data_IF_889409074664
#
_entry.id   IF_889409074664
#
_cell.length_a   1.000
_cell.length_b   1.000
_cell.length_c   1.000
_cell.angle_alpha   90.00
_cell.angle_beta   90.00
_cell.angle_gamma   90.00
#
_symmetry.space_group_name_H-M   'P 1'
#
loop_
_entity.id
_entity.type
_entity.pdbx_description
1 polymer ?
#
# COMPACT_ATOMS: atom_id res chain seq x y z
N UNK A 1 4.45 50.17 -60.52
CA UNK A 1 4.67 48.90 -60.03
C UNK A 1 5.44 48.41 -59.11
N UNK A 2 6.84 49.10 -59.45
CA UNK A 2 8.26 48.59 -57.93
C UNK A 2 7.94 49.32 -56.79
N UNK A 3 7.01 50.10 -56.57
CA UNK A 3 6.63 50.95 -55.37
C UNK A 3 5.91 49.98 -54.29
N UNK A 4 5.12 49.66 -55.05
CA UNK A 4 3.84 48.32 -54.07
C UNK A 4 4.63 47.27 -54.35
N UNK A 5 5.11 46.65 -54.93
CA UNK A 5 5.82 45.47 -55.04
C UNK A 5 7.05 45.44 -53.66
N UNK A 6 7.22 46.47 -53.86
CA UNK A 6 8.63 46.59 -52.59
C UNK A 6 7.49 46.95 -50.77
N UNK A 7 6.42 47.31 -51.34
CA UNK A 7 6.01 47.09 -50.12
C UNK A 7 4.78 46.25 -49.64
N UNK A 8 4.58 45.20 -50.89
CA UNK A 8 3.92 43.85 -50.31
C UNK A 8 5.01 43.22 -49.61
N UNK A 9 6.53 43.50 -50.46
CA UNK A 9 7.25 42.30 -49.39
C UNK A 9 7.74 42.64 -48.29
N UNK A 10 8.01 44.00 -48.47
CA UNK A 10 7.88 44.31 -46.32
C UNK A 10 6.80 44.15 -45.50
N UNK A 11 5.88 43.93 -46.06
CA UNK A 11 4.61 43.87 -45.57
C UNK A 11 4.98 42.38 -44.86
N UNK A 12 4.94 41.29 -45.94
CA UNK A 12 5.01 40.01 -45.80
C UNK A 12 5.85 39.55 -45.42
N UNK A 13 7.19 39.85 -44.76
CA UNK A 13 8.01 39.72 -43.74
C UNK A 13 7.66 40.17 -42.96
N UNK A 14 7.29 41.01 -42.41
CA UNK A 14 6.81 41.19 -40.84
C UNK A 14 5.33 40.40 -40.50
N UNK A 15 4.60 39.98 -41.27
CA UNK A 15 4.12 38.50 -41.16
C UNK A 15 4.74 37.51 -40.74
N UNK A 16 5.63 36.99 -41.78
CA UNK A 16 6.27 36.06 -41.24
C UNK A 16 7.39 35.82 -39.88
N UNK A 17 7.53 36.82 -39.48
CA UNK A 17 8.42 37.38 -38.29
C UNK A 17 6.97 37.25 -36.80
N UNK A 18 6.10 38.14 -37.10
CA UNK A 18 4.97 37.55 -36.43
C UNK A 18 4.52 36.17 -36.09
N UNK A 19 4.26 35.52 -36.78
CA UNK A 19 3.96 34.01 -37.19
C UNK A 19 4.77 32.86 -36.45
N UNK A 20 6.28 33.10 -36.77
CA UNK A 20 7.13 32.50 -36.08
C UNK A 20 7.43 32.73 -34.34
N UNK A 21 7.10 34.17 -34.46
CA UNK A 21 7.22 34.69 -32.78
C UNK A 21 6.06 33.95 -31.90
N UNK A 22 4.93 34.04 -32.63
CA UNK A 22 3.50 33.60 -32.08
C UNK A 22 4.18 31.88 -31.78
N UNK A 23 4.74 30.96 -32.58
CA UNK A 23 4.68 29.87 -32.74
C UNK A 23 5.76 29.43 -31.63
N UNK A 24 6.87 30.03 -31.33
CA UNK A 24 8.01 30.00 -30.50
C UNK A 24 7.10 29.99 -29.05
N UNK A 25 6.59 31.21 -28.86
CA UNK A 25 5.62 31.48 -27.50
C UNK A 25 4.74 30.60 -27.27
N UNK A 26 3.95 29.66 -27.91
CA UNK A 26 3.12 28.30 -27.55
C UNK A 26 3.61 27.37 -27.51
N UNK A 27 4.81 27.43 -28.40
CA UNK A 27 5.63 26.05 -27.89
C UNK A 27 6.46 25.89 -27.00
N UNK A 28 7.12 27.67 -26.51
CA UNK A 28 7.13 27.82 -25.10
C UNK A 28 6.08 27.15 -23.67
N UNK A 29 5.20 27.96 -23.95
CA UNK A 29 3.97 27.66 -23.27
C UNK A 29 3.19 26.25 -23.07
N UNK A 30 3.64 25.23 -24.34
CA UNK A 30 3.48 23.88 -24.07
C UNK A 30 4.49 23.43 -23.81
N UNK A 31 5.72 23.51 -23.86
CA UNK A 31 6.43 22.84 -23.22
C UNK A 31 6.44 23.04 -21.52
N UNK A 32 6.17 24.37 -21.41
CA UNK A 32 5.85 24.92 -20.03
C UNK A 32 4.49 23.72 -19.39
N UNK A 33 3.45 23.76 -20.00
CA UNK A 33 2.38 23.22 -19.84
C UNK A 33 2.40 21.54 -19.76
N UNK A 34 4.25 20.73 -19.82
CA UNK A 34 4.47 19.49 -19.96
C UNK A 34 5.27 19.21 -18.85
N UNK A 35 5.72 19.95 -18.00
CA UNK A 35 5.99 19.71 -16.72
C UNK A 35 5.78 18.14 -16.04
N UNK A 36 5.85 17.55 -16.05
CA UNK A 36 5.25 16.00 -15.58
C UNK A 36 4.51 16.40 -14.04
N UNK A 37 3.34 16.37 -13.95
CA UNK A 37 2.25 17.10 -12.97
C UNK A 37 2.79 15.93 -12.00
N UNK A 38 3.45 16.32 -11.07
CA UNK A 38 4.20 15.33 -9.68
C UNK A 38 2.55 15.16 -9.05
N UNK A 39 3.29 13.41 -9.20
CA UNK A 39 1.96 12.63 -8.27
C UNK A 39 1.48 13.18 -7.12
N UNK A 40 0.57 13.48 -6.64
CA UNK A 40 0.32 13.41 -5.03
C UNK A 40 0.95 12.49 -4.12
N UNK A 41 1.23 12.94 -2.63
CA UNK A 41 1.94 12.22 -1.88
C UNK A 41 0.81 11.05 -1.52
N UNK A 42 -0.12 11.31 -1.82
CA UNK A 42 -1.69 10.24 -1.54
C UNK A 42 -0.96 9.21 -2.76
N UNK A 43 -1.16 9.31 -3.90
CA UNK A 43 -1.11 8.35 -5.04
C UNK A 43 0.23 7.79 -5.27
N UNK A 44 1.39 8.47 -4.31
CA UNK A 44 2.53 7.61 -4.22
C UNK A 44 2.56 6.81 -2.94
N UNK A 45 2.06 7.12 -2.36
CA UNK A 45 1.47 5.88 -0.88
C UNK A 45 1.30 5.07 -1.53
N UNK A 46 -0.34 4.94 -2.51
CA UNK A 46 -1.24 4.02 -2.98
C UNK A 46 -0.10 3.27 -3.57
N UNK A 47 0.67 3.64 -4.73
CA UNK A 47 1.41 2.46 -5.87
C UNK A 47 2.64 2.34 -4.69
N UNK A 48 3.12 2.55 -3.59
CA UNK A 48 3.81 2.01 -2.94
C UNK A 48 3.56 0.90 -1.84
N UNK A 49 2.37 0.85 -1.76
CA UNK A 49 1.24 0.30 -0.90
C UNK A 49 1.03 -1.09 -1.91
N UNK A 50 0.69 -1.02 -2.85
CA UNK A 50 0.15 -2.02 -3.90
C UNK A 50 1.44 -2.75 -4.40
N UNK A 51 2.64 -2.08 -4.40
CA UNK A 51 3.86 -2.89 -4.74
C UNK A 51 4.39 -3.68 -2.83
N UNK A 52 3.80 -2.93 -1.91
CA UNK A 52 4.22 -4.17 -0.75
C UNK A 52 3.56 -4.87 -0.12
N UNK A 53 2.17 -5.17 -0.89
CA UNK A 53 1.29 -6.47 -0.83
C UNK A 53 1.41 -7.83 -1.20
N UNK A 54 2.47 -7.92 -1.82
CA UNK A 54 2.83 -9.33 -1.84
C UNK A 54 4.26 -9.86 -0.40
N UNK A 55 5.70 -8.70 -0.36
CA UNK A 55 5.94 -8.73 1.23
C UNK A 55 5.37 -9.09 2.46
N UNK A 56 3.94 -7.97 2.05
CA UNK A 56 3.14 -8.22 3.66
C UNK A 56 2.36 -9.37 3.96
N UNK A 57 2.19 -10.38 2.53
CA UNK A 57 1.70 -11.66 2.68
C UNK A 57 2.88 -12.82 3.07
N UNK A 58 3.82 -12.27 2.42
CA UNK A 58 4.67 -13.33 2.38
C UNK A 58 5.71 -13.06 4.19
N UNK A 59 5.44 -11.84 4.92
CA UNK A 59 5.13 -12.07 6.21
C UNK A 59 4.33 -12.87 6.78
N UNK A 60 3.09 -12.09 7.01
CA UNK A 60 1.96 -13.12 7.32
C UNK A 60 2.13 -15.03 7.50
N UNK A 61 2.69 -15.08 6.09
CA UNK A 61 2.52 -16.91 5.39
C UNK A 61 3.70 -17.12 6.73
N UNK A 62 4.54 -16.28 6.81
CA UNK A 62 6.08 -16.85 7.34
C UNK A 62 5.41 -16.83 9.20
N UNK A 63 4.99 -16.10 9.41
CA UNK A 63 4.28 -16.13 11.13
C UNK A 63 2.62 -17.28 11.32
N UNK A 64 2.45 -17.19 9.71
CA UNK A 64 1.75 -18.97 9.80
C UNK A 64 1.89 -20.13 9.84
N UNK A 65 2.63 -20.33 11.59
CA UNK A 65 3.04 -21.44 11.29
C UNK A 65 1.45 -22.69 11.02
N UNK A 66 0.65 -22.61 11.60
CA UNK A 66 -0.60 -23.60 11.54
C UNK A 66 -0.92 -23.64 10.06
N UNK A 67 -0.88 -23.00 9.43
CA UNK A 67 -1.34 -22.28 7.78
C UNK A 67 -2.75 -22.33 8.08
N UNK A 68 -3.64 -21.03 9.22
CA UNK A 68 -4.72 -20.58 9.55
C UNK A 68 -5.11 -19.97 8.61
N UNK A 69 -4.48 -19.19 7.93
CA UNK A 69 -4.72 -18.09 6.84
C UNK A 69 -5.03 -19.03 5.65
N UNK A 70 -6.30 -18.63 5.01
CA UNK A 70 -6.83 -19.10 3.87
C UNK A 70 -7.01 -18.22 2.43
N UNK A 71 -7.52 -16.86 3.18
CA UNK A 71 -7.30 -15.70 2.04
C UNK A 71 -7.26 -14.54 2.71
N UNK A 72 -6.59 -13.66 2.09
CA UNK A 72 -5.57 -12.26 2.74
C UNK A 72 -6.48 -11.16 2.05
N UNK A 73 -7.21 -10.11 2.72
CA UNK A 73 -7.96 -8.82 2.09
C UNK A 73 -7.43 -7.81 2.46
N UNK A 74 -6.72 -7.37 1.73
CA UNK A 74 -6.16 -5.97 2.06
C UNK A 74 -7.44 -4.97 1.72
N UNK A 75 -7.37 -3.46 2.60
CA UNK A 75 -8.77 -2.53 2.87
C UNK A 75 -7.81 -1.29 1.56
N UNK A 76 -8.48 -0.82 1.08
CA UNK A 76 -8.29 0.18 -0.28
C UNK A 76 -7.77 1.01 0.27
N UNK A 77 -8.39 1.76 1.24
CA UNK A 77 -7.61 3.32 1.74
C UNK A 77 -5.95 3.03 2.29
N UNK A 78 -5.25 4.02 1.71
CA UNK A 78 -4.05 3.99 2.54
C UNK A 78 -4.04 5.44 3.52
N UNK A 79 -3.62 4.94 4.72
CA UNK A 79 -3.32 6.54 5.57
C UNK A 79 -1.77 6.28 5.49
N UNK A 80 -1.75 7.50 5.11
CA UNK A 80 -0.09 8.30 5.42
C UNK A 80 0.00 9.06 7.16
N UNK A 81 0.77 8.77 8.19
CA UNK A 81 0.71 9.45 9.23
C UNK A 81 1.61 10.79 9.03
N UNK A 82 1.89 11.81 10.25
CA UNK A 82 2.40 12.73 10.25
C UNK A 82 3.74 12.70 9.97
N UNK A 83 4.27 11.67 10.51
CA UNK A 83 5.77 11.00 10.03
C UNK A 83 6.19 10.41 9.20
N UNK A 84 4.74 10.18 7.75
CA UNK A 84 5.23 10.17 6.67
C UNK A 84 5.34 8.71 6.88
N UNK A 85 5.33 7.67 7.12
CA UNK A 85 4.73 6.43 7.26
C UNK A 85 3.20 5.95 7.06
N UNK A 86 3.42 5.06 6.00
CA UNK A 86 2.21 4.52 5.14
C UNK A 86 1.45 3.26 5.55
N UNK A 87 0.23 3.55 6.25
CA UNK A 87 -0.16 1.95 7.04
C UNK A 87 -1.02 1.49 5.81
N UNK A 88 -1.41 0.45 5.91
CA UNK A 88 -2.10 -0.73 4.96
C UNK A 88 -2.89 -1.88 5.63
N UNK A 89 -3.88 -1.32 5.91
CA UNK A 89 -4.91 -2.51 6.96
C UNK A 89 -5.42 -3.56 6.20
N UNK A 90 -5.76 -4.72 6.82
CA UNK A 90 -6.55 -5.38 5.97
C UNK A 90 -6.79 -6.75 7.06
N UNK A 91 -7.18 -7.69 6.33
CA UNK A 91 -7.78 -8.87 7.34
C UNK A 91 -8.13 -10.21 6.70
N UNK A 92 -7.80 -11.14 7.04
CA UNK A 92 -7.38 -12.79 6.79
C UNK A 92 -9.01 -13.31 7.21
N UNK A 93 -9.24 -14.58 6.00
CA UNK A 93 -10.24 -15.52 6.24
C UNK A 93 -11.81 -15.04 6.46
N UNK A 94 -11.60 -14.08 5.66
CA UNK A 94 -13.01 -13.32 4.94
C UNK A 94 -13.56 -12.21 7.25
N UNK A 95 -13.22 -12.36 7.38
CA UNK A 95 -13.14 -12.15 9.42
C UNK A 95 -12.55 -10.81 9.75
N UNK A 96 -13.17 -8.87 9.31
CA UNK A 96 -12.53 -8.34 9.30
C UNK A 96 -12.74 -7.68 11.27
N UNK A 97 -13.44 -8.39 11.87
CA UNK A 97 -13.93 -8.15 12.61
C UNK A 97 -13.03 -8.54 14.38
N UNK A 98 -12.41 -9.94 13.59
CA UNK A 98 -11.30 -10.69 14.45
C UNK A 98 -9.91 -11.14 14.08
N UNK A 99 -9.71 -11.23 13.07
CA UNK A 99 -8.70 -11.22 12.16
C UNK A 99 -7.84 -10.36 11.52
N UNK A 100 -8.08 -8.64 11.90
CA UNK A 100 -7.45 -7.78 11.18
C UNK A 100 -5.99 -7.65 11.51
N UNK A 101 -4.85 -7.06 11.00
CA UNK A 101 -3.65 -6.93 10.60
C UNK A 101 -3.33 -5.51 10.08
N UNK A 102 -2.32 -4.63 10.14
CA UNK A 102 -2.09 -3.43 10.40
C UNK A 102 -0.60 -3.38 9.79
N UNK A 103 -0.17 -2.96 8.56
CA UNK A 103 1.30 -3.51 8.34
C UNK A 103 1.77 -1.50 7.89
N UNK A 104 2.50 -0.91 9.10
CA UNK A 104 3.09 0.01 8.79
C UNK A 104 4.56 0.43 8.01
N UNK A 105 4.89 0.88 7.07
CA UNK A 105 5.79 0.96 5.92
C UNK A 105 6.30 2.22 6.11
N UNK A 106 7.72 1.83 6.19
CA UNK A 106 8.50 2.93 6.20
C UNK A 106 8.82 3.57 5.17
N UNK A 107 8.01 4.82 4.48
CA UNK A 107 8.19 5.35 3.34
C UNK A 107 9.32 5.33 2.46
N UNK A 108 10.45 5.84 3.17
CA UNK A 108 11.65 6.38 2.98
C UNK A 108 12.70 4.73 2.24
N UNK A 109 12.62 4.44 3.16
CA UNK A 109 13.24 2.62 3.49
C UNK A 109 12.62 1.45 2.30
N UNK A 110 11.49 2.07 2.38
CA UNK A 110 10.58 0.96 1.34
C UNK A 110 10.23 -0.10 1.94
N UNK A 111 10.61 -0.25 2.87
CA UNK A 111 10.35 -1.53 3.60
C UNK A 111 9.37 -1.72 4.67
N UNK A 112 8.43 -2.88 5.41
CA UNK A 112 7.72 -3.20 6.26
C UNK A 112 8.84 -2.55 7.79
N UNK A 113 7.99 -1.57 8.60
CA UNK A 113 8.50 -0.53 9.45
C UNK A 113 8.06 -1.89 10.61
N UNK A 114 6.89 -2.19 10.77
CA UNK A 114 6.30 -3.50 11.52
C UNK A 114 4.96 -3.16 11.40
N UNK A 115 4.59 -4.66 11.83
CA UNK A 115 2.70 -5.28 11.45
C UNK A 115 2.24 -5.66 13.51
N UNK A 116 1.13 -5.23 13.22
CA UNK A 116 -0.02 -5.70 14.01
C UNK A 116 -0.85 -6.44 13.92
N UNK A 117 -1.56 -6.96 15.03
CA UNK A 117 -2.80 -8.00 14.61
C UNK A 117 -3.53 -7.87 15.24
N UNK A 118 -4.89 -8.11 15.17
CA UNK A 118 -5.75 -8.09 16.28
C UNK A 118 -5.66 -8.99 17.66
N UNK A 119 -5.72 -9.00 18.18
CA UNK A 119 -5.55 -10.24 19.81
C UNK A 119 -5.60 -11.88 19.22
N UNK A 120 -7.09 -12.12 18.67
CA UNK A 120 -7.63 -13.46 17.91
C UNK A 120 -6.77 -13.76 16.90
N UNK A 121 -5.70 -12.88 16.10
CA UNK A 121 -5.29 -13.47 14.96
C UNK A 121 -3.68 -13.78 15.32
N UNK A 122 -3.29 -12.91 16.29
CA UNK A 122 -1.87 -12.99 16.77
C UNK A 122 -1.80 -14.41 17.90
N UNK A 123 -3.19 -14.72 18.62
CA UNK A 123 -3.23 -16.41 19.02
C UNK A 123 -2.97 -17.38 18.39
N UNK A 124 -3.22 -17.11 17.17
CA UNK A 124 -3.03 -18.49 16.02
C UNK A 124 -1.79 -18.43 15.22
N UNK A 125 -1.03 -17.42 15.63
CA UNK A 125 0.54 -17.76 15.42
C UNK A 125 1.55 -18.49 16.64
N UNK A 126 0.69 -18.48 17.58
CA UNK A 126 1.66 -18.90 18.79
C UNK A 126 2.39 -20.36 18.43
N UNK A 127 3.35 -20.43 18.48
CA UNK A 127 4.29 -21.87 18.57
C UNK A 127 4.35 -22.32 20.20
N UNK A 128 3.32 -23.22 20.02
CA UNK A 128 3.07 -24.29 21.18
C UNK A 128 4.73 -25.28 21.59
N UNK A 129 5.12 -25.26 20.66
CA UNK A 129 6.99 -26.16 21.06
C UNK A 129 7.48 -25.31 21.54
N UNK A 130 7.41 -24.19 21.62
CA UNK A 130 8.17 -23.24 22.18
C UNK A 130 8.08 -23.80 24.10
N UNK A 131 6.67 -24.27 24.42
CA UNK A 131 6.26 -24.46 25.84
C UNK A 131 6.50 -26.01 25.78
N UNK A 132 6.71 -26.86 24.62
CA UNK A 132 6.88 -28.08 25.16
C UNK A 132 7.43 -28.76 26.68
N UNK A 133 8.15 -27.75 27.34
CA UNK A 133 8.36 -28.05 28.75
C UNK A 133 7.76 -27.85 29.71
N UNK A 134 6.83 -26.55 29.78
CA UNK A 134 5.69 -26.58 30.59
C UNK A 134 4.19 -26.15 30.06
N UNK A 135 4.22 -27.26 29.93
CA UNK A 135 2.67 -27.65 29.57
C UNK A 135 1.60 -26.83 29.81
N UNK A 136 1.76 -26.65 31.24
CA UNK A 136 0.36 -25.93 32.04
C UNK A 136 0.20 -24.41 31.46
N UNK A 137 1.52 -23.89 30.77
CA UNK A 137 0.69 -22.34 29.77
C UNK A 137 0.26 -22.80 29.07
N UNK A 138 0.19 -23.74 28.29
CA UNK A 138 -0.90 -23.94 27.15
C UNK A 138 -2.43 -24.56 27.67
N UNK A 139 -2.20 -25.25 29.00
CA UNK A 139 -3.14 -25.61 29.52
C UNK A 139 -4.08 -24.25 30.24
N UNK A 140 -3.34 -23.69 30.88
CA UNK A 140 -3.38 -22.67 31.57
C UNK A 140 -4.51 -21.12 30.49
N UNK A 141 -4.00 -20.94 29.52
CA UNK A 141 -4.36 -20.71 28.20
C UNK A 141 -5.76 -20.96 27.64
N UNK A 142 -5.76 -22.31 27.34
CA UNK A 142 -7.12 -22.89 26.67
C UNK A 142 -8.26 -23.09 28.02
N UNK A 143 -8.20 -23.03 29.28
CA UNK A 143 -8.81 -22.97 30.44
C UNK A 143 -9.79 -21.64 30.12
N UNK A 144 -8.77 -20.30 29.99
CA UNK A 144 -9.68 -18.76 29.15
C UNK A 144 -10.34 -18.58 29.04
N UNK A 145 -10.73 -20.08 27.56
CA UNK A 145 -11.41 -19.64 27.07
C UNK A 145 -13.23 -20.74 27.06
N UNK A 146 -14.26 -20.24 26.70
CA UNK A 146 -15.03 -20.97 26.59
C UNK A 146 -14.98 -22.28 25.93
N UNK A 147 -15.76 -23.24 26.07
CA UNK A 147 -15.44 -24.54 25.33
C UNK A 147 -15.64 -24.50 24.14
N UNK A 148 -16.40 -23.34 23.47
CA UNK A 148 -16.79 -23.06 22.15
C UNK A 148 -15.89 -22.46 20.90
N UNK A 149 -14.88 -21.55 21.98
CA UNK A 149 -13.95 -20.61 21.84
C UNK A 149 -12.66 -21.43 21.81
N UNK A 150 -12.92 -22.47 22.70
CA UNK A 150 -11.33 -23.36 22.62
C UNK A 150 -11.30 -24.43 20.97
N UNK A 151 -12.53 -25.19 21.27
CA UNK A 151 -12.79 -25.72 20.22
C UNK A 151 -12.52 -25.25 18.72
N UNK A 152 -13.03 -23.99 18.66
CA UNK A 152 -12.91 -23.27 17.39
C UNK A 152 -11.09 -23.28 16.95
N UNK A 153 -10.63 -22.33 18.54
CA UNK A 153 -8.79 -22.26 18.77
C UNK A 153 -8.62 -23.67 17.96
N UNK A 154 -8.24 -24.66 18.57
CA UNK A 154 -7.96 -25.49 18.27
C UNK A 154 -7.97 -26.30 16.79
N UNK A 155 -9.40 -26.02 16.67
CA UNK A 155 -9.28 -26.38 15.07
C UNK A 155 -8.72 -25.70 14.06
N UNK A 156 -8.61 -24.31 14.56
CA UNK A 156 -7.62 -23.22 13.44
C UNK A 156 -6.31 -23.40 13.58
N UNK A 157 -5.62 -23.74 14.69
CA UNK A 157 -4.75 -24.64 14.64
C UNK A 157 -4.05 -25.52 13.98
N UNK A 158 -5.35 -26.65 13.77
CA UNK A 158 -4.62 -28.02 13.17
C UNK A 158 -4.52 -29.17 14.69
N UNK A 159 -4.78 -28.71 15.76
CA UNK A 159 -5.63 -29.50 16.45
C UNK A 159 -6.40 -29.74 17.30
N UNK A 160 -6.92 -31.34 17.10
CA UNK A 160 -7.99 -32.01 17.51
C UNK A 160 -8.47 -32.44 19.18
N UNK A 161 -9.49 -31.72 19.79
CA UNK A 161 -9.38 -32.31 21.09
C UNK A 161 -10.03 -33.39 21.32
#
# INVERSE_FOLDING_TARGET
MKNTIKLLSVLFVVILVAVTSLIVQVNKHIQSNNAVKEKSDQAKAEELAEKMKPKIEEHLHKRDIHNFIKTITFEKDVTINPMGDITIDGYVNDEPEKYGFSASLQYRAKKIGSMSYDPDLSDRFIDWEEYKDEPEVKENYLKSFTKEERDQYLRDIGEKE
#
